data_IF_719041603058
#
_entry.id   IF_719041603058
#
_cell.length_a   1.000
_cell.length_b   1.000
_cell.length_c   1.000
_cell.angle_alpha   90.00
_cell.angle_beta   90.00
_cell.angle_gamma   90.00
#
_symmetry.space_group_name_H-M   'P 1'
#
loop_
_entity.id
_entity.type
_entity.pdbx_description
1 polymer ?
#
# COMPACT_ATOMS: atom_id res chain seq x y z
N UNK A 1 -50.92 61.32 -68.02
CA UNK A 1 -50.70 60.62 -66.57
C UNK A 1 -49.49 61.31 -66.55
N UNK A 2 -49.50 62.41 -65.65
CA UNK A 2 -48.21 62.84 -65.07
C UNK A 2 -47.53 61.62 -63.56
N UNK A 3 -46.54 60.80 -64.22
CA UNK A 3 -45.97 60.25 -62.83
C UNK A 3 -45.36 61.25 -61.63
N UNK A 4 -45.41 61.46 -60.82
CA UNK A 4 -45.02 62.34 -59.31
C UNK A 4 -44.04 61.48 -58.93
N UNK A 5 -42.82 62.44 -59.20
CA UNK A 5 -41.62 61.41 -58.74
C UNK A 5 -41.55 62.06 -57.12
N UNK A 6 -41.53 61.70 -56.22
CA UNK A 6 -40.73 61.91 -55.00
C UNK A 6 -39.33 62.09 -54.43
N UNK A 7 -39.24 63.25 -53.77
CA UNK A 7 -37.82 63.28 -53.57
C UNK A 7 -37.25 62.52 -52.48
N UNK A 8 -36.42 61.84 -52.93
CA UNK A 8 -35.21 61.09 -51.61
C UNK A 8 -35.14 62.43 -50.90
N UNK A 9 -35.72 62.55 -49.32
CA UNK A 9 -34.91 63.35 -48.61
C UNK A 9 -34.01 62.97 -48.13
N UNK A 10 -32.73 63.48 -48.50
CA UNK A 10 -31.30 63.47 -47.63
C UNK A 10 -30.92 63.15 -46.06
N UNK A 11 -31.07 62.60 -45.25
CA UNK A 11 -31.07 62.40 -43.93
C UNK A 11 -29.51 63.11 -43.78
N UNK A 12 -29.73 64.43 -43.35
CA UNK A 12 -28.08 65.06 -43.32
C UNK A 12 -27.69 64.25 -42.26
N UNK A 13 -26.72 63.81 -42.35
CA UNK A 13 -25.28 63.07 -41.49
C UNK A 13 -24.93 64.29 -40.44
N UNK A 14 -25.98 63.97 -39.29
CA UNK A 14 -25.33 64.82 -37.87
C UNK A 14 -25.04 63.83 -36.85
N UNK A 15 -25.19 62.22 -37.39
CA UNK A 15 -24.83 61.37 -36.05
C UNK A 15 -23.34 60.96 -36.07
N UNK A 16 -22.69 61.49 -37.26
CA UNK A 16 -21.23 60.59 -37.11
C UNK A 16 -20.02 60.78 -36.14
N UNK A 17 -20.82 62.24 -35.39
CA UNK A 17 -19.57 62.24 -34.29
C UNK A 17 -19.93 61.83 -32.76
N UNK A 18 -21.63 61.44 -32.85
CA UNK A 18 -21.91 60.94 -31.52
C UNK A 18 -21.56 59.20 -31.68
N UNK A 19 -21.54 58.89 -32.68
CA UNK A 19 -21.01 57.05 -33.15
C UNK A 19 -19.70 56.93 -32.52
N UNK A 20 -18.89 58.29 -32.63
CA UNK A 20 -17.25 58.07 -32.82
C UNK A 20 -17.13 57.91 -31.35
N UNK A 21 -17.97 58.58 -30.21
CA UNK A 21 -17.35 59.03 -29.03
C UNK A 21 -18.18 57.81 -28.08
N UNK A 22 -19.37 57.08 -28.43
CA UNK A 22 -20.04 56.30 -28.13
C UNK A 22 -18.83 54.63 -27.95
N UNK A 23 -18.37 54.69 -29.64
CA UNK A 23 -17.26 53.67 -29.71
C UNK A 23 -15.71 54.01 -28.73
N UNK A 24 -15.62 54.56 -28.65
CA UNK A 24 -14.36 55.17 -27.62
C UNK A 24 -14.55 54.78 -26.48
N UNK A 25 -16.12 55.45 -25.83
CA UNK A 25 -16.51 54.92 -24.19
C UNK A 25 -16.87 53.53 -23.83
N UNK A 26 -17.15 52.64 -25.43
CA UNK A 26 -16.85 51.41 -24.75
C UNK A 26 -16.14 50.83 -25.29
N UNK A 27 -14.87 50.70 -25.81
CA UNK A 27 -13.70 50.33 -26.12
C UNK A 27 -12.83 50.56 -24.44
N UNK A 28 -12.70 51.04 -23.81
CA UNK A 28 -12.40 51.25 -22.02
C UNK A 28 -12.61 50.20 -21.76
N UNK A 29 -13.71 49.96 -21.21
CA UNK A 29 -14.24 48.90 -20.31
C UNK A 29 -14.15 47.69 -21.32
N UNK A 30 -14.74 47.58 -22.57
CA UNK A 30 -14.04 46.08 -23.25
C UNK A 30 -12.29 45.60 -23.37
N UNK A 31 -11.62 46.80 -23.11
CA UNK A 31 -10.41 46.64 -23.03
C UNK A 31 -9.80 46.17 -22.13
N UNK A 32 -10.40 46.86 -20.40
CA UNK A 32 -10.56 46.38 -19.16
C UNK A 32 -10.98 44.94 -18.99
N UNK A 33 -12.76 44.29 -19.58
CA UNK A 33 -12.81 42.98 -19.51
C UNK A 33 -11.66 42.12 -20.15
N UNK A 34 -11.09 42.22 -21.22
CA UNK A 34 -10.57 41.93 -22.11
C UNK A 34 -8.72 41.43 -21.08
N UNK A 35 -7.97 42.59 -20.65
CA UNK A 35 -7.12 42.31 -19.62
C UNK A 35 -7.41 41.22 -18.34
N UNK A 36 -8.56 41.87 -17.86
CA UNK A 36 -9.29 41.10 -16.34
C UNK A 36 -9.49 39.34 -17.13
N UNK A 37 -9.89 38.85 -18.01
CA UNK A 37 -9.70 37.77 -18.81
C UNK A 37 -8.05 37.31 -18.71
N UNK A 38 -7.41 37.58 -19.33
CA UNK A 38 -6.04 37.43 -19.97
C UNK A 38 -5.34 37.12 -18.18
N UNK A 39 -5.48 37.88 -17.64
CA UNK A 39 -4.54 38.02 -15.97
C UNK A 39 -4.86 36.79 -15.53
N UNK A 40 -6.48 36.65 -15.15
CA UNK A 40 -7.37 35.20 -14.75
C UNK A 40 -7.16 34.16 -15.38
N UNK A 41 -7.02 33.98 -16.60
CA UNK A 41 -6.54 32.90 -17.59
C UNK A 41 -4.96 32.58 -17.07
N UNK A 42 -4.06 33.21 -16.66
CA UNK A 42 -2.87 32.82 -16.56
C UNK A 42 -2.35 32.70 -15.30
N UNK A 43 -3.29 33.03 -14.22
CA UNK A 43 -3.48 32.72 -13.12
C UNK A 43 -3.87 31.23 -12.71
N UNK A 44 -5.01 30.96 -13.50
CA UNK A 44 -5.24 29.51 -13.65
C UNK A 44 -4.53 28.64 -13.89
N UNK A 45 -3.95 29.24 -14.94
CA UNK A 45 -3.17 27.68 -15.90
C UNK A 45 -1.92 27.81 -14.80
N UNK A 46 -1.56 28.80 -13.98
CA UNK A 46 -0.07 28.54 -12.80
C UNK A 46 -0.53 27.94 -11.91
N UNK A 47 -2.09 28.17 -11.38
CA UNK A 47 -2.51 27.18 -10.52
C UNK A 47 -2.63 26.17 -10.62
N UNK A 48 -3.21 25.52 -12.14
CA UNK A 48 -2.97 24.01 -12.58
C UNK A 48 -1.79 23.22 -12.61
N UNK A 49 -0.35 24.47 -13.37
CA UNK A 49 0.73 23.32 -13.03
C UNK A 49 1.23 23.36 -11.82
N UNK A 50 1.12 24.58 -10.54
CA UNK A 50 1.55 24.24 -9.13
C UNK A 50 0.78 23.05 -8.75
N UNK A 51 -1.26 22.66 -9.04
CA UNK A 51 -1.45 21.92 -8.48
C UNK A 51 -1.03 20.09 -9.00
N UNK A 52 -0.56 19.90 -10.21
CA UNK A 52 0.62 19.20 -10.72
C UNK A 52 2.01 19.15 -10.01
N UNK A 53 2.26 20.00 -9.72
CA UNK A 53 3.80 20.05 -9.06
C UNK A 53 3.13 19.61 -7.80
N UNK A 54 2.21 20.74 -6.85
CA UNK A 54 2.12 19.46 -5.26
C UNK A 54 2.06 17.89 -5.31
N UNK A 55 0.83 17.60 -6.20
CA UNK A 55 0.82 16.28 -6.44
C UNK A 55 1.94 15.31 -6.69
N UNK A 56 2.74 15.78 -7.89
CA UNK A 56 3.63 15.18 -7.95
C UNK A 56 4.95 15.21 -6.59
N UNK A 57 4.75 15.87 -5.71
CA UNK A 57 5.88 16.06 -4.74
C UNK A 57 5.47 15.28 -3.63
N UNK A 58 3.98 15.81 -3.36
CA UNK A 58 3.32 14.54 -2.34
C UNK A 58 3.51 13.17 -2.23
N UNK A 59 3.40 13.19 -3.70
CA UNK A 59 3.39 11.42 -3.68
C UNK A 59 4.86 11.03 -3.93
N UNK A 60 5.71 11.47 -4.87
CA UNK A 60 7.51 11.09 -4.64
C UNK A 60 7.66 10.75 -2.97
N UNK A 61 7.84 11.99 -2.04
CA UNK A 61 7.72 12.12 -1.15
C UNK A 61 7.26 11.23 -0.57
N UNK A 62 6.26 10.51 -0.14
CA UNK A 62 5.16 9.03 0.19
C UNK A 62 5.80 7.97 -0.52
N UNK A 63 5.90 7.68 -1.59
CA UNK A 63 6.81 6.67 -2.12
C UNK A 63 8.33 6.28 -1.50
N UNK A 64 9.06 7.61 -1.66
CA UNK A 64 10.27 7.52 -1.02
C UNK A 64 10.82 7.28 0.40
N UNK A 65 9.98 7.49 1.23
CA UNK A 65 8.88 7.10 2.50
C UNK A 65 8.96 5.50 2.39
N UNK A 66 8.13 5.18 1.80
CA UNK A 66 7.73 3.55 1.89
C UNK A 66 9.07 2.72 1.34
N UNK A 67 9.62 2.93 0.61
CA UNK A 67 10.67 2.40 0.42
C UNK A 67 12.13 2.61 0.82
N UNK A 68 12.30 3.58 2.11
CA UNK A 68 13.53 3.71 3.12
C UNK A 68 12.79 3.09 4.54
N UNK A 69 11.31 2.82 4.88
CA UNK A 69 10.99 2.68 6.16
C UNK A 69 9.98 1.65 6.27
N UNK A 70 10.77 0.61 6.75
CA UNK A 70 9.66 -0.71 6.77
C UNK A 70 9.49 -0.91 8.42
N UNK A 71 8.67 0.00 8.96
CA UNK A 71 7.86 -0.20 9.89
C UNK A 71 6.88 -0.28 9.89
N UNK A 72 5.88 -1.21 10.87
CA UNK A 72 4.12 -1.43 11.00
C UNK A 72 4.12 -0.17 12.03
N UNK A 73 4.93 -0.30 13.00
CA UNK A 73 4.61 0.84 13.77
C UNK A 73 4.81 2.37 13.85
N UNK A 74 4.41 3.42 12.85
CA UNK A 74 4.28 4.38 12.62
C UNK A 74 4.50 5.02 13.91
N UNK A 75 5.97 5.68 14.40
CA UNK A 75 5.77 6.62 15.16
C UNK A 75 7.06 7.69 14.96
N UNK A 76 6.24 9.11 15.24
CA UNK A 76 7.49 9.87 14.91
C UNK A 76 8.58 9.71 16.03
N UNK A 77 9.63 10.22 14.95
CA UNK A 77 10.98 9.93 15.46
C UNK A 77 11.58 8.82 15.40
N UNK A 78 11.20 7.47 14.94
CA UNK A 78 11.73 6.40 15.43
C UNK A 78 11.60 5.42 14.37
N UNK A 79 12.42 4.51 13.79
CA UNK A 79 12.69 3.43 12.83
C UNK A 79 12.62 4.62 11.48
N UNK A 80 13.34 5.75 11.52
CA UNK A 80 13.07 6.66 10.52
C UNK A 80 11.94 7.21 10.02
N UNK A 81 10.77 7.33 10.91
CA UNK A 81 9.93 8.10 10.26
C UNK A 81 10.21 9.32 11.12
N UNK A 82 10.45 10.21 10.11
CA UNK A 82 9.82 11.80 10.21
C UNK A 82 8.65 12.38 10.01
N UNK A 83 8.13 13.49 11.39
CA UNK A 83 7.40 14.05 11.41
C UNK A 83 7.90 15.39 11.39
N UNK A 84 7.23 16.53 10.65
CA UNK A 84 7.78 17.56 10.20
C UNK A 84 6.79 18.48 9.77
N UNK A 85 6.97 19.71 10.55
CA UNK A 85 6.09 21.03 10.46
C UNK A 85 6.48 21.45 8.92
N UNK A 86 5.37 22.07 8.45
CA UNK A 86 5.88 22.77 7.09
C UNK A 86 6.88 23.70 7.09
N UNK A 87 7.86 22.69 6.01
CA UNK A 87 9.75 23.41 5.86
C UNK A 87 9.70 23.77 4.58
N UNK A 88 10.35 24.83 4.30
CA UNK A 88 10.77 24.91 3.09
C UNK A 88 12.09 24.30 1.70
N UNK A 89 11.73 24.19 1.22
CA UNK A 89 12.49 23.38 0.03
C UNK A 89 14.05 23.86 -0.39
N UNK A 90 14.32 25.44 0.26
CA UNK A 90 15.09 26.16 0.38
C UNK A 90 15.99 26.47 1.70
N UNK A 91 16.49 25.91 2.34
CA UNK A 91 17.70 24.74 2.08
C UNK A 91 16.59 23.22 1.82
N UNK A 92 17.19 22.62 1.11
CA UNK A 92 16.42 21.86 0.91
C UNK A 92 16.60 20.38 2.08
N UNK A 93 15.48 19.57 2.69
CA UNK A 93 15.66 18.86 3.33
C UNK A 93 16.52 17.74 3.58
N UNK A 94 16.96 17.52 4.09
CA UNK A 94 18.12 16.02 3.94
C UNK A 94 16.96 14.72 4.11
N UNK A 95 16.47 14.82 4.27
CA UNK A 95 15.21 13.43 4.43
C UNK A 95 14.66 13.13 2.93
N UNK A 96 14.03 12.17 2.80
CA UNK A 96 12.74 11.76 2.04
C UNK A 96 12.10 13.01 1.55
N UNK A 97 11.68 13.99 1.98
CA UNK A 97 11.02 15.26 1.62
C UNK A 97 11.81 15.90 0.39
N UNK A 98 13.01 15.44 0.69
CA UNK A 98 13.84 16.37 -0.49
C UNK A 98 13.70 15.53 -1.82
N UNK A 99 13.02 14.30 -1.87
CA UNK A 99 12.73 13.71 -3.22
C UNK A 99 11.54 14.24 -3.47
N UNK A 100 10.32 15.36 -2.79
CA UNK A 100 9.47 15.50 -3.29
C UNK A 100 9.68 17.20 -3.73
N UNK A 101 10.75 18.08 -2.63
CA UNK A 101 11.23 19.10 -3.46
C UNK A 101 11.72 18.94 -4.55
N UNK A 102 12.57 18.11 -5.15
CA UNK A 102 12.80 17.82 -6.42
C UNK A 102 11.74 17.20 -7.31
N UNK A 103 10.87 16.58 -7.23
CA UNK A 103 9.58 16.48 -8.19
C UNK A 103 8.98 17.69 -8.38
N UNK A 104 8.86 19.03 -7.28
CA UNK A 104 8.36 19.64 -7.43
C UNK A 104 8.84 20.91 -8.55
N UNK A 105 10.92 21.13 -8.23
CA UNK A 105 11.65 21.27 -8.98
C UNK A 105 11.30 21.12 -11.14
N UNK A 106 11.74 19.67 -10.64
CA UNK A 106 11.23 19.04 -12.23
C UNK A 106 10.09 19.39 -12.80
N UNK A 107 8.96 19.40 -12.15
CA UNK A 107 7.11 20.12 -12.41
C UNK A 107 7.57 21.62 -12.92
N UNK A 108 8.30 22.21 -12.55
CA UNK A 108 8.94 23.51 -12.57
C UNK A 108 9.08 24.98 -11.48
N UNK A 109 8.87 24.26 -10.43
CA UNK A 109 8.90 25.03 -9.01
C UNK A 109 9.90 24.74 -7.84
N UNK A 110 10.35 26.06 -8.03
CA UNK A 110 11.19 25.76 -7.00
C UNK A 110 11.19 26.89 -5.93
N UNK A 111 11.77 26.37 -4.93
CA UNK A 111 11.59 27.06 -3.23
C UNK A 111 12.28 28.88 -3.30
N UNK A 112 12.73 29.32 -4.72
CA UNK A 112 12.99 30.30 -5.05
C UNK A 112 12.56 31.62 -6.15
N UNK A 113 13.10 32.63 -5.73
CA UNK A 113 12.79 34.18 -6.18
C UNK A 113 10.83 34.07 -5.94
N UNK A 114 10.28 34.37 -6.63
CA UNK A 114 8.45 34.28 -6.56
C UNK A 114 7.73 33.36 -6.16
N UNK A 115 8.69 31.86 -6.29
CA UNK A 115 7.98 30.52 -6.21
C UNK A 115 8.47 30.31 -4.33
N UNK A 116 7.44 29.78 -4.11
CA UNK A 116 7.69 28.92 -2.76
C UNK A 116 7.05 27.46 -2.60
N UNK A 117 8.33 26.21 -2.23
CA UNK A 117 7.90 25.33 -2.37
C UNK A 117 7.67 24.54 -0.69
N UNK A 118 6.73 24.23 0.05
CA UNK A 118 6.76 23.66 1.60
C UNK A 118 6.99 22.08 1.74
N UNK A 119 6.96 21.45 2.24
CA UNK A 119 6.98 19.78 2.62
C UNK A 119 7.06 19.88 3.74
N UNK A 120 4.82 18.71 4.88
CA UNK A 120 5.33 18.63 5.69
C UNK A 120 4.53 17.18 6.03
N UNK A 121 5.16 16.80 6.84
CA UNK A 121 4.83 15.21 7.16
C UNK A 121 4.37 14.63 8.47
N UNK A 122 3.41 13.75 8.58
CA UNK A 122 3.23 12.99 10.12
C UNK A 122 2.25 12.17 9.84
N UNK A 123 2.06 11.65 11.05
CA UNK A 123 0.95 10.54 11.44
C UNK A 123 -0.18 11.22 11.59
N UNK A 124 -1.11 10.34 11.19
CA UNK A 124 -2.48 10.01 11.75
C UNK A 124 -3.70 11.12 10.69
N UNK A 125 -4.29 12.39 10.76
CA UNK A 125 -5.12 12.73 10.28
C UNK A 125 -4.47 13.95 9.68
N UNK A 126 -4.02 14.31 8.54
CA UNK A 126 -3.05 15.41 8.24
C UNK A 126 -4.69 16.70 8.42
N UNK A 127 -3.61 18.30 8.51
CA UNK A 127 -4.46 19.46 8.73
C UNK A 127 -6.01 19.44 7.88
N UNK A 128 -6.04 18.87 6.68
CA UNK A 128 -6.67 19.39 5.53
C UNK A 128 -7.76 17.99 5.38
N UNK A 129 -7.25 16.94 5.57
CA UNK A 129 -8.30 15.68 5.28
C UNK A 129 -8.73 15.12 6.21
N UNK A 130 -10.21 14.69 6.27
CA UNK A 130 -10.77 13.98 7.39
C UNK A 130 -10.95 12.43 6.46
N UNK A 131 -11.28 11.69 7.40
CA UNK A 131 -11.13 10.17 7.27
C UNK A 131 -10.38 9.37 7.34
N UNK A 132 -8.53 9.62 7.29
CA UNK A 132 -7.59 8.65 7.62
C UNK A 132 -7.55 8.17 8.81
N UNK A 133 -6.90 7.19 9.28
CA UNK A 133 -6.99 6.35 9.89
C UNK A 133 -5.96 6.84 11.04
N UNK A 134 -5.83 7.12 12.73
CA UNK A 134 -4.54 7.26 13.22
C UNK A 134 -3.20 7.01 13.10
N UNK A 135 -3.37 5.82 11.99
CA UNK A 135 -1.54 5.20 12.15
C UNK A 135 -1.11 5.53 10.50
N UNK A 136 -1.62 6.42 10.01
CA UNK A 136 -1.61 6.61 8.41
C UNK A 136 -0.71 7.96 8.78
N UNK A 137 0.60 7.55 7.65
CA UNK A 137 1.38 8.56 7.49
C UNK A 137 1.03 8.95 6.14
N UNK A 138 1.68 10.67 6.18
CA UNK A 138 1.09 11.49 5.61
C UNK A 138 1.95 12.45 5.10
N UNK A 139 2.22 13.25 3.97
CA UNK A 139 2.61 14.22 3.28
C UNK A 139 2.27 15.18 2.30
N UNK A 140 2.46 16.40 2.76
CA UNK A 140 1.45 16.93 2.24
C UNK A 140 2.70 18.03 1.56
N UNK A 141 2.11 18.58 0.39
CA UNK A 141 3.15 19.57 -0.37
C UNK A 141 2.14 20.61 -0.67
N UNK A 142 3.06 22.01 -0.46
CA UNK A 142 2.29 23.31 -0.69
C UNK A 142 3.14 23.73 -1.73
N UNK A 143 3.07 24.20 -2.94
CA UNK A 143 3.53 25.42 -3.86
C UNK A 143 2.59 26.84 -4.16
N UNK A 144 3.51 27.89 -4.19
CA UNK A 144 2.57 28.83 -4.20
C UNK A 144 3.95 29.80 -5.29
N UNK A 145 3.44 30.69 -5.63
CA UNK A 145 3.73 31.36 -6.74
C UNK A 145 3.39 32.60 -6.87
N UNK A 146 3.77 33.95 -6.90
CA UNK A 146 3.19 35.60 -6.66
C UNK A 146 3.32 35.82 -8.41
N UNK A 147 2.31 36.01 -9.29
CA UNK A 147 2.68 36.16 -10.63
C UNK A 147 2.01 37.34 -10.98
N UNK A 148 2.54 38.25 -11.50
CA UNK A 148 3.04 39.22 -12.28
C UNK A 148 1.38 39.75 -12.97
N UNK A 149 0.67 40.90 -13.00
CA UNK A 149 -0.54 40.99 -13.25
C UNK A 149 -0.14 41.91 -14.23
N UNK A 150 -0.77 41.90 -15.32
CA UNK A 150 -0.79 42.68 -16.53
C UNK A 150 -1.49 43.86 -16.78
N UNK A 151 -2.85 43.44 -16.73
CA UNK A 151 -4.03 44.37 -16.43
C UNK A 151 -4.34 45.19 -15.14
N UNK A 152 -4.73 43.80 -14.75
CA UNK A 152 -4.90 44.29 -12.95
C UNK A 152 -3.95 45.23 -12.52
N UNK A 153 -2.58 45.63 -12.79
CA UNK A 153 -1.31 46.31 -12.45
C UNK A 153 -2.25 47.75 -12.68
N UNK A 154 -2.83 48.08 -13.81
CA UNK A 154 -3.88 49.27 -13.97
C UNK A 154 -3.80 49.97 -12.75
N UNK A 155 -4.74 49.30 -12.32
CA UNK A 155 -5.93 49.26 -11.07
C UNK A 155 -5.43 49.39 -9.68
N UNK A 156 -4.02 49.04 -9.65
CA UNK A 156 -3.49 49.15 -8.51
C UNK A 156 -2.58 47.73 -8.31
N UNK A 157 -3.47 47.00 -8.86
CA UNK A 157 -2.91 44.94 -8.05
C UNK A 157 -2.04 44.14 -9.22
N UNK A 158 -0.40 44.74 -8.90
CA UNK A 158 0.70 44.45 -9.83
C UNK A 158 0.76 42.98 -9.64
N UNK A 159 0.55 42.08 -8.03
CA UNK A 159 0.65 40.76 -8.19
C UNK A 159 -0.37 40.06 -7.56
N UNK A 160 -0.76 38.86 -7.77
CA UNK A 160 -1.58 37.77 -7.97
C UNK A 160 -0.80 36.84 -6.97
N UNK A 161 -1.51 36.10 -5.72
CA UNK A 161 -1.13 34.99 -5.61
C UNK A 161 -1.81 33.75 -5.74
N UNK A 162 -0.86 32.77 -6.25
CA UNK A 162 -1.53 31.70 -6.69
C UNK A 162 -1.04 30.41 -5.55
N UNK A 163 -1.61 29.56 -5.19
CA UNK A 163 -1.35 28.56 -4.03
C UNK A 163 -1.87 27.53 -4.53
N UNK A 164 -1.09 26.14 -4.58
CA UNK A 164 -1.63 24.96 -4.58
C UNK A 164 -1.37 23.58 -3.53
N UNK A 165 -2.29 22.34 -3.32
CA UNK A 165 -1.55 21.70 -2.01
C UNK A 165 -2.34 20.50 -2.51
N UNK A 166 -1.25 19.93 -2.25
CA UNK A 166 -1.72 18.14 -2.15
C UNK A 166 -0.85 17.44 -1.16
N UNK A 167 -1.71 16.16 -0.39
CA UNK A 167 -1.64 15.31 0.17
C UNK A 167 -1.95 13.80 -0.36
N UNK A 168 -0.43 13.13 -0.24
CA UNK A 168 -0.29 11.72 -0.24
C UNK A 168 -0.12 11.08 1.24
N UNK A 169 -0.97 10.03 0.86
CA UNK A 169 -0.72 9.14 2.58
C UNK A 169 -0.98 7.91 1.78
N UNK A 170 0.48 7.34 3.11
CA UNK A 170 0.35 5.98 2.67
C UNK A 170 -0.39 5.26 4.32
N UNK A 171 -1.44 4.70 4.09
CA UNK A 171 -2.38 3.64 4.86
C UNK A 171 -1.31 2.51 5.12
N UNK A 172 -0.94 2.56 6.78
CA UNK A 172 0.05 1.02 7.19
C UNK A 172 -0.91 0.03 6.15
N UNK A 173 0.01 -1.29 6.02
CA UNK A 173 -1.04 -2.19 5.19
C UNK A 173 -2.17 -2.20 6.29
N UNK A 174 -3.43 -2.30 5.16
CA UNK A 174 -4.70 -2.50 5.56
C UNK A 174 -4.61 -4.12 5.87
N UNK A 175 -3.82 -4.98 5.06
CA UNK A 175 -4.26 -6.19 4.83
C UNK A 175 -3.04 -6.74 5.54
N UNK A 176 -3.50 -8.01 5.66
CA UNK A 176 -2.65 -8.93 6.63
C UNK A 176 -2.53 -10.37 6.10
N UNK A 177 -3.53 -10.41 5.18
CA UNK A 177 -3.44 -11.96 4.37
C UNK A 177 -2.87 -10.82 2.77
N UNK A 178 -1.64 -11.44 2.41
CA UNK A 178 -1.68 -11.18 1.17
C UNK A 178 -1.56 -12.73 0.07
N UNK A 179 -2.22 -12.57 -0.95
CA UNK A 179 -1.52 -13.92 -1.86
C UNK A 179 -1.24 -13.02 -3.01
N UNK A 180 -0.27 -13.52 -3.33
CA UNK A 180 1.06 -12.96 -4.32
C UNK A 180 1.04 -13.80 -5.71
N UNK A 181 0.27 -14.62 -5.74
CA UNK A 181 0.17 -15.27 -7.32
C UNK A 181 -0.68 -14.60 -7.94
N UNK A 182 -0.33 -14.16 -9.48
CA UNK A 182 -0.27 -12.63 -9.90
C UNK A 182 -1.58 -13.53 -11.22
N UNK A 183 -2.04 -14.83 -11.09
CA UNK A 183 -2.57 -15.43 -12.44
C UNK A 183 -3.09 -16.78 -12.06
N UNK A 184 -2.84 -17.75 -10.60
CA UNK A 184 -4.35 -18.37 -10.34
C UNK A 184 -5.47 -18.55 -10.27
N UNK A 185 -6.13 -19.48 -10.56
CA UNK A 185 -7.33 -20.07 -10.52
C UNK A 185 -8.01 -20.18 -8.85
N UNK A 186 -8.49 -19.89 -8.00
CA UNK A 186 -8.63 -20.02 -6.67
C UNK A 186 -7.41 -19.83 -5.81
N UNK A 187 -6.39 -18.33 -6.07
CA UNK A 187 -5.56 -18.28 -5.52
C UNK A 187 -5.63 -18.31 -3.92
N UNK A 188 -7.14 -18.02 -3.62
CA UNK A 188 -7.19 -18.56 -2.45
C UNK A 188 -8.49 -19.61 -2.65
N UNK A 189 -8.51 -20.77 -1.98
CA UNK A 189 -9.65 -22.16 -2.20
C UNK A 189 -9.87 -22.35 -0.91
N UNK A 190 -11.19 -21.93 -0.91
CA UNK A 190 -11.92 -22.90 1.07
C UNK A 190 -12.89 -23.70 0.46
N UNK A 191 -13.18 -24.98 1.22
CA UNK A 191 -13.75 -25.88 0.91
C UNK A 191 -14.69 -26.77 1.94
N UNK A 192 -15.78 -27.09 2.19
CA UNK A 192 -16.39 -27.48 3.34
C UNK A 192 -17.21 -25.76 4.11
N UNK A 193 -16.60 -25.87 5.57
CA UNK A 193 -16.97 -25.40 6.25
C UNK A 193 -15.81 -24.65 7.44
N UNK A 194 -14.70 -24.01 6.93
CA UNK A 194 -13.69 -23.58 7.03
C UNK A 194 -14.30 -22.16 7.61
N UNK A 195 -13.69 -21.42 8.60
CA UNK A 195 -14.11 -19.92 9.16
C UNK A 195 -12.54 -19.20 9.39
N UNK A 196 -12.19 -17.90 8.24
CA UNK A 196 -10.94 -17.24 8.42
C UNK A 196 -11.96 -16.28 8.77
N UNK A 197 -10.77 -15.21 9.77
CA UNK A 197 -11.04 -14.30 10.12
C UNK A 197 -9.92 -13.75 10.28
N UNK A 198 -9.93 -12.07 9.80
CA UNK A 198 -8.75 -11.24 10.00
C UNK A 198 -9.21 -10.07 10.56
N UNK A 199 -8.70 -9.52 11.53
CA UNK A 199 -9.16 -8.18 11.87
C UNK A 199 -8.72 -7.10 10.67
N UNK A 200 -7.60 -7.19 10.04
CA UNK A 200 -7.36 -6.53 8.80
C UNK A 200 -7.89 -6.77 7.34
N UNK A 201 -6.90 -6.78 6.09
CA UNK A 201 -7.61 -6.92 4.85
C UNK A 201 -7.16 -8.50 4.55
N UNK A 202 -7.80 -8.57 3.36
CA UNK A 202 -7.75 -9.72 2.73
C UNK A 202 -7.25 -9.34 1.33
N UNK A 203 -5.56 -9.30 0.69
CA UNK A 203 -5.51 -8.77 -0.61
C UNK A 203 -5.38 -10.24 -1.49
N UNK A 204 -5.66 -10.29 -2.70
CA UNK A 204 -5.50 -11.25 -3.65
C UNK A 204 -5.10 -10.59 -5.23
N UNK A 205 -3.72 -10.74 -5.27
CA UNK A 205 -3.38 -10.35 -6.34
C UNK A 205 -3.28 -11.20 -7.51
N UNK A 206 -4.02 -12.17 -7.60
CA UNK A 206 -4.28 -12.90 -9.14
C UNK A 206 -5.69 -12.36 -9.86
N UNK A 207 -5.14 -11.87 -11.31
CA UNK A 207 -6.13 -11.68 -12.38
C UNK A 207 -6.98 -12.71 -12.82
N UNK A 208 -6.95 -13.71 -12.10
CA UNK A 208 -7.96 -14.67 -12.63
C UNK A 208 -9.71 -14.45 -12.32
N UNK A 209 -10.48 -14.72 -12.97
CA UNK A 209 -11.93 -14.25 -13.04
C UNK A 209 -12.89 -15.49 -11.33
N UNK A 210 -11.71 -16.41 -11.19
CA UNK A 210 -12.14 -17.13 -10.06
C UNK A 210 -11.15 -17.18 -9.01
N UNK A 211 -10.27 -15.82 -8.74
CA UNK A 211 -8.82 -16.02 -8.20
C UNK A 211 -9.22 -16.21 -6.77
N UNK A 212 -10.30 -15.73 -6.29
CA UNK A 212 -11.06 -16.38 -4.62
C UNK A 212 -12.12 -17.40 -4.91
N UNK A 213 -11.91 -18.22 -4.42
CA UNK A 213 -12.81 -19.36 -4.94
C UNK A 213 -13.45 -20.33 -3.27
N UNK A 214 -15.05 -20.61 -2.94
CA UNK A 214 -15.90 -21.00 -1.95
C UNK A 214 -16.77 -21.99 -2.29
N UNK A 215 -16.46 -23.39 -2.09
CA UNK A 215 -16.82 -24.18 -2.24
C UNK A 215 -17.91 -25.39 -0.75
N UNK A 216 -19.12 -25.23 -0.87
CA UNK A 216 -19.65 -25.37 0.57
C UNK A 216 -20.28 -24.24 1.26
N UNK A 217 -20.07 -23.94 2.40
CA UNK A 217 -20.58 -22.90 3.39
C UNK A 217 -19.38 -22.32 4.12
N UNK A 218 -17.54 -22.13 3.19
CA UNK A 218 -17.24 -21.18 3.78
C UNK A 218 -17.48 -19.95 4.45
N UNK A 219 -16.71 -19.07 5.36
CA UNK A 219 -16.98 -17.95 5.63
C UNK A 219 -15.50 -17.69 6.03
N UNK A 220 -15.31 -16.26 5.16
CA UNK A 220 -14.34 -14.75 5.17
C UNK A 220 -15.13 -13.87 5.75
N UNK A 221 -14.41 -13.64 6.74
CA UNK A 221 -14.38 -12.21 7.32
C UNK A 221 -13.26 -11.07 7.43
N UNK A 222 -13.11 -10.57 7.13
CA UNK A 222 -12.28 -9.35 6.98
C UNK A 222 -12.36 -8.17 7.30
N UNK A 223 -11.52 -6.71 6.78
CA UNK A 223 -11.71 -5.07 7.47
C UNK A 223 -12.09 -4.60 5.73
N UNK A 224 -11.47 -5.87 4.83
CA UNK A 224 -11.64 -5.40 3.65
C UNK A 224 -11.27 -6.40 2.86
N UNK A 225 -11.84 -7.12 1.54
CA UNK A 225 -11.45 -8.34 0.58
C UNK A 225 -11.02 -7.28 -0.90
N UNK A 226 -10.19 -7.32 -1.13
CA UNK A 226 -9.32 -6.73 -1.89
C UNK A 226 -9.03 -7.83 -3.28
N UNK A 227 -9.59 -7.81 -4.51
CA UNK A 227 -8.81 -8.82 -5.48
C UNK A 227 -8.82 -7.91 -6.67
N UNK A 228 -7.72 -8.59 -7.68
CA UNK A 228 -7.12 -8.31 -8.68
C UNK A 228 -8.21 -8.53 -9.48
N UNK A 229 -8.18 -9.63 -9.76
CA UNK A 229 -9.23 -10.64 -10.68
C UNK A 229 -11.05 -10.48 -10.03
N UNK A 230 -11.15 -11.84 -10.10
CA UNK A 230 -12.86 -11.99 -9.87
C UNK A 230 -12.90 -13.43 -8.82
N UNK A 231 -14.02 -13.34 -8.12
CA UNK A 231 -14.48 -14.82 -7.51
C UNK A 231 -15.58 -15.20 -7.35
N UNK A 232 -15.58 -16.16 -6.94
CA UNK A 232 -16.33 -17.44 -7.22
C UNK A 232 -17.10 -17.97 -6.01
N UNK A 233 -17.86 -17.49 -4.82
CA UNK A 233 -17.73 -17.98 -3.34
C UNK A 233 -18.86 -18.33 -3.06
N UNK A 234 -19.10 -19.48 -2.70
CA UNK A 234 -20.79 -20.19 -2.36
C UNK A 234 -21.07 -20.22 -0.64
N UNK A 235 -19.89 -19.50 -0.06
CA UNK A 235 -20.34 -19.60 1.28
C UNK A 235 -20.35 -17.84 1.76
N UNK A 236 -20.39 -17.53 2.93
CA UNK A 236 -20.00 -16.18 3.48
C UNK A 236 -18.94 -15.40 3.35
N UNK A 237 -19.09 -14.22 2.77
CA UNK A 237 -18.23 -13.21 2.90
C UNK A 237 -18.93 -11.87 3.56
N UNK A 238 -17.93 -11.06 4.26
CA UNK A 238 -17.84 -10.04 5.02
C UNK A 238 -16.37 -9.50 4.57
N UNK A 239 -16.66 -8.07 4.36
CA UNK A 239 -17.52 -7.53 3.40
C UNK A 239 -18.09 -8.44 1.97
N UNK A 240 -19.36 -8.28 2.02
CA UNK A 240 -19.55 -8.52 0.34
C UNK A 240 -20.75 -8.10 -0.20
N UNK A 241 -20.54 -7.50 -1.46
CA UNK A 241 -19.38 -7.78 -2.44
C UNK A 241 -18.08 -7.38 -1.96
N UNK A 242 -17.03 -8.19 -1.87
CA UNK A 242 -15.56 -8.34 -2.10
C UNK A 242 -15.18 -7.22 -3.20
N UNK A 243 -14.32 -6.07 -3.04
CA UNK A 243 -13.35 -5.28 -4.10
C UNK A 243 -13.16 -6.17 -5.20
N UNK A 244 -13.38 -5.80 -6.64
CA UNK A 244 -12.59 -6.53 -7.65
C UNK A 244 -12.41 -5.30 -8.43
N UNK A 245 -11.45 -5.76 -9.28
CA UNK A 245 -10.43 -5.08 -9.94
C UNK A 245 -9.27 -3.99 -9.51
N UNK A 246 -9.09 -4.04 -8.60
CA UNK A 246 -7.94 -3.72 -7.77
C UNK A 246 -6.80 -3.10 -8.38
N UNK A 247 -5.64 -2.44 -8.14
CA UNK A 247 -4.31 -2.65 -8.67
C UNK A 247 -3.57 -3.88 -8.59
N UNK A 248 -2.78 -4.33 -9.16
CA UNK A 248 -2.24 -5.59 -8.59
C UNK A 248 -0.81 -5.06 -7.52
N UNK A 249 -0.45 -5.19 -6.75
CA UNK A 249 0.65 -4.75 -5.80
C UNK A 249 1.86 -5.73 -5.79
N UNK A 250 2.81 -4.75 -5.45
CA UNK A 250 4.65 -6.14 -5.47
C UNK A 250 4.51 -6.86 -4.19
N UNK A 251 5.11 -7.52 -3.79
CA UNK A 251 5.54 -8.41 -2.76
C UNK A 251 6.17 -7.56 -1.86
N UNK A 252 5.69 -7.25 -0.77
CA UNK A 252 5.90 -6.46 0.39
C UNK A 252 6.81 -6.60 1.31
N UNK A 253 7.47 -7.98 0.68
CA UNK A 253 8.60 -8.63 1.77
C UNK A 253 9.96 -9.07 0.88
N UNK A 254 9.30 -8.37 -0.41
CA UNK A 254 10.44 -8.41 -1.23
C UNK A 254 11.85 -8.18 -1.09
N UNK A 255 11.84 -6.88 -0.37
CA UNK A 255 13.16 -6.85 0.30
C UNK A 255 13.81 -7.44 1.68
N UNK A 256 12.60 -8.03 2.46
CA UNK A 256 13.12 -9.00 3.42
C UNK A 256 14.62 -9.76 3.04
N UNK A 257 15.68 -9.47 3.50
CA UNK A 257 16.78 -10.80 3.48
C UNK A 257 16.58 -12.26 3.75
N UNK A 258 16.29 -13.25 3.20
CA UNK A 258 16.41 -14.35 3.23
C UNK A 258 17.59 -14.75 4.87
N UNK A 259 17.19 -15.75 5.85
CA UNK A 259 18.80 -16.22 6.08
C UNK A 259 19.43 -17.14 5.71
N UNK A 260 20.91 -16.74 6.22
CA UNK A 260 21.69 -17.37 5.85
C UNK A 260 21.67 -19.24 6.21
N UNK A 261 22.06 -19.61 5.47
CA UNK A 261 21.61 -21.47 5.50
C UNK A 261 22.99 -21.96 5.90
N UNK A 262 23.05 -22.54 6.70
CA UNK A 262 24.22 -23.19 7.08
C UNK A 262 24.56 -24.41 5.88
N UNK A 263 25.84 -25.11 5.74
CA UNK A 263 25.84 -26.15 4.99
C UNK A 263 25.61 -27.12 5.44
N UNK A 264 26.21 -27.25 6.97
CA UNK A 264 25.68 -28.79 7.96
C UNK A 264 24.22 -28.18 8.65
N UNK A 265 24.14 -29.75 9.33
CA UNK A 265 22.72 -29.86 9.63
C UNK A 265 23.38 -29.92 11.40
N UNK A 266 22.44 -29.35 12.26
CA UNK A 266 22.62 -29.46 13.74
C UNK A 266 21.65 -30.76 13.89
N UNK A 267 20.73 -31.10 13.35
CA UNK A 267 19.88 -32.16 13.45
C UNK A 267 19.47 -32.41 12.19
N UNK A 268 18.99 -34.16 12.10
CA UNK A 268 19.30 -34.57 10.89
C UNK A 268 17.71 -35.78 11.33
N UNK A 269 16.58 -35.44 10.48
CA UNK A 269 15.18 -36.13 10.73
C UNK A 269 14.95 -36.20 11.60
N UNK A 270 15.13 -35.05 12.66
CA UNK A 270 14.70 -35.35 14.23
C UNK A 270 13.12 -35.09 14.21
N UNK A 271 12.79 -36.54 14.89
CA UNK A 271 11.75 -36.96 15.70
C UNK A 271 11.66 -36.61 17.15
N UNK A 272 10.33 -36.35 17.18
CA UNK A 272 10.27 -35.96 18.92
C UNK A 272 9.53 -36.79 19.44
N UNK A 273 10.09 -37.92 20.71
CA UNK A 273 9.63 -38.37 21.90
C UNK A 273 9.63 -37.83 23.17
N UNK A 274 8.33 -38.27 24.05
CA UNK A 274 7.88 -37.38 25.01
C UNK A 274 8.01 -36.33 25.77
N UNK A 275 8.34 -35.03 26.31
CA UNK A 275 8.41 -33.92 26.20
C UNK A 275 9.26 -33.76 25.80
N UNK A 276 9.86 -32.68 25.20
CA UNK A 276 11.77 -31.85 24.91
C UNK A 276 11.04 -30.84 24.64
N UNK A 277 12.20 -29.93 24.88
CA UNK A 277 12.57 -28.49 24.37
C UNK A 277 13.61 -28.38 23.07
N UNK A 278 13.38 -27.89 22.38
CA UNK A 278 14.47 -27.85 21.04
C UNK A 278 15.12 -26.30 20.99
N UNK A 279 16.13 -25.82 20.78
CA UNK A 279 16.70 -24.84 20.55
C UNK A 279 16.85 -24.31 19.40
N UNK A 280 16.69 -22.93 18.85
CA UNK A 280 17.38 -22.41 17.29
C UNK A 280 18.27 -23.41 17.02
N UNK A 281 18.39 -23.56 15.39
CA UNK A 281 19.22 -24.12 14.22
C UNK A 281 18.67 -24.61 12.94
N UNK A 282 19.75 -25.46 12.60
CA UNK A 282 19.78 -26.09 11.29
C UNK A 282 19.19 -27.64 11.13
N UNK A 283 17.36 -27.98 11.23
CA UNK A 283 16.95 -29.19 11.06
C UNK A 283 16.97 -29.70 9.71
N UNK A 284 17.96 -30.58 9.18
CA UNK A 284 17.78 -30.94 8.10
C UNK A 284 16.58 -32.24 8.10
N UNK A 285 15.78 -32.71 6.82
CA UNK A 285 14.73 -33.23 6.88
C UNK A 285 13.47 -32.69 7.90
N UNK A 286 13.70 -31.99 8.76
CA UNK A 286 13.00 -31.14 9.40
C UNK A 286 12.94 -31.89 10.87
N UNK A 287 11.14 -31.43 11.18
CA UNK A 287 10.99 -31.61 12.91
C UNK A 287 9.40 -32.34 12.65
N UNK A 288 9.33 -33.74 13.07
CA UNK A 288 8.98 -34.69 13.24
C UNK A 288 8.04 -34.62 14.60
N UNK A 289 6.77 -34.37 14.87
CA UNK A 289 5.61 -34.69 16.12
C UNK A 289 4.80 -35.91 15.99
N UNK A 290 5.81 -36.51 16.89
CA UNK A 290 4.77 -37.88 16.57
C UNK A 290 3.60 -37.98 17.93
N UNK A 291 3.68 -38.79 18.81
CA UNK A 291 3.11 -38.71 19.98
C UNK A 291 4.08 -37.86 21.77
N UNK A 292 4.13 -36.52 20.87
CA UNK A 292 5.00 -35.79 21.86
C UNK A 292 4.95 -34.39 22.04
N UNK A 293 5.27 -33.80 23.03
CA UNK A 293 5.50 -32.54 23.05
C UNK A 293 6.32 -31.54 23.06
N UNK A 294 6.61 -30.66 22.34
CA UNK A 294 8.04 -30.14 21.84
C UNK A 294 7.79 -28.69 22.34
N UNK A 295 8.38 -27.99 22.85
CA UNK A 295 8.71 -26.27 23.20
C UNK A 295 9.74 -26.31 22.29
N UNK A 296 9.44 -25.05 22.05
CA UNK A 296 10.45 -24.09 20.94
C UNK A 296 11.32 -23.12 21.51
N UNK A 297 12.58 -23.01 21.72
CA UNK A 297 12.89 -21.63 22.51
C UNK A 297 13.30 -20.85 21.63
N UNK A 298 12.85 -19.43 22.05
CA UNK A 298 12.70 -18.16 20.65
C UNK A 298 14.23 -18.34 19.99
N UNK A 299 14.24 -17.74 18.50
CA UNK A 299 15.17 -17.66 17.75
C UNK A 299 14.12 -18.20 16.21
N UNK A 300 15.38 -18.42 15.77
CA UNK A 300 15.54 -18.75 13.89
C UNK A 300 15.87 -20.47 14.30
N UNK A 301 14.66 -20.49 13.51
CA UNK A 301 14.72 -22.34 13.06
C UNK A 301 14.88 -22.54 11.39
N UNK A 302 16.59 -23.25 11.00
CA UNK A 302 16.27 -22.98 9.42
C UNK A 302 15.89 -24.67 9.46
N UNK A 303 14.39 -24.88 8.36
CA UNK A 303 13.97 -26.26 8.58
C UNK A 303 14.36 -26.65 7.01
N UNK A 304 15.67 -27.33 6.72
CA UNK A 304 16.21 -27.80 5.12
C UNK A 304 15.58 -29.54 4.70
N UNK A 305 15.00 -29.00 3.70
CA UNK A 305 14.21 -30.66 3.19
C UNK A 305 13.08 -30.77 3.74
N UNK A 306 12.58 -30.38 5.09
CA UNK A 306 11.59 -30.58 5.14
C UNK A 306 11.23 -29.58 6.69
N UNK A 307 9.40 -29.47 6.68
CA UNK A 307 9.27 -28.17 7.79
C UNK A 307 8.80 -29.12 8.97
N UNK A 308 7.58 -28.83 9.50
CA UNK A 308 7.20 -29.21 10.68
C UNK A 308 6.37 -30.25 10.67
N UNK A 309 6.27 -31.28 10.79
CA UNK A 309 4.69 -32.17 10.80
C UNK A 309 4.83 -32.59 11.61
N UNK A 310 3.41 -33.16 12.21
CA UNK A 310 2.76 -33.77 13.16
C UNK A 310 1.87 -34.48 12.82
N UNK A 311 1.73 -35.25 13.46
CA UNK A 311 0.55 -36.84 13.16
C UNK A 311 -0.35 -37.21 13.53
N UNK A 312 -0.62 -37.08 15.27
CA UNK A 312 -1.96 -37.26 16.25
C UNK A 312 -2.24 -36.53 16.80
N UNK A 313 -3.51 -36.76 17.47
CA UNK A 313 -4.01 -35.59 18.47
C UNK A 313 -3.18 -35.60 19.76
N UNK A 314 -2.20 -36.63 19.79
CA UNK A 314 -0.99 -36.43 21.15
C UNK A 314 0.40 -35.77 20.64
N UNK A 315 0.27 -35.06 19.36
CA UNK A 315 1.06 -34.24 18.83
C UNK A 315 1.08 -32.59 19.86
N UNK A 316 2.04 -32.32 20.29
CA UNK A 316 1.22 -31.05 20.61
C UNK A 316 3.17 -30.17 20.36
N UNK A 317 2.93 -29.31 20.02
CA UNK A 317 4.06 -28.07 19.47
C UNK A 317 4.05 -26.58 19.83
N UNK A 318 4.54 -25.84 20.02
CA UNK A 318 4.19 -24.63 20.66
C UNK A 318 5.92 -23.96 20.94
N UNK A 319 5.84 -22.69 20.23
CA UNK A 319 6.98 -21.75 20.54
C UNK A 319 6.84 -20.45 20.35
N UNK A 320 6.94 -19.67 21.35
CA UNK A 320 7.31 -17.67 21.87
C UNK A 320 8.62 -17.47 21.03
N UNK A 321 8.33 -16.21 20.24
CA UNK A 321 9.79 -15.53 19.50
C UNK A 321 9.98 -16.49 18.52
N UNK A 322 9.23 -17.17 18.18
CA UNK A 322 10.02 -18.24 16.99
C UNK A 322 10.04 -17.76 15.01
N UNK A 323 10.86 -17.79 14.57
CA UNK A 323 11.01 -17.76 12.95
C UNK A 323 11.09 -19.20 12.57
N UNK A 324 10.46 -19.59 11.26
CA UNK A 324 10.75 -20.76 10.63
C UNK A 324 11.15 -20.26 9.22
N UNK A 325 12.41 -20.79 8.90
CA UNK A 325 12.94 -20.22 7.35
C UNK A 325 13.22 -22.51 6.79
N UNK A 326 11.95 -22.16 5.76
CA UNK A 326 11.77 -23.21 5.41
C UNK A 326 12.57 -23.30 4.25
N UNK A 327 13.65 -23.84 3.96
CA UNK A 327 14.61 -23.74 2.39
C UNK A 327 14.57 -25.76 2.09
N UNK A 328 15.84 -25.56 1.28
CA UNK A 328 16.24 -27.07 0.66
C UNK A 328 17.58 -27.01 -0.11
N UNK A 329 18.03 -27.71 -0.02
CA UNK A 329 19.48 -28.07 -0.92
C UNK A 329 19.39 -29.67 -1.78
N UNK A 330 20.60 -29.93 -2.67
CA UNK A 330 20.21 -31.01 -3.05
C UNK A 330 20.28 -32.43 -2.72
N UNK A 331 20.44 -32.89 -1.26
CA UNK A 331 20.93 -33.47 -0.26
C UNK A 331 18.86 -33.43 0.26
N UNK A 332 18.77 -32.44 0.36
CA UNK A 332 17.37 -32.54 0.87
C UNK A 332 16.09 -31.27 0.34
N UNK A 333 16.09 -32.36 -0.48
CA UNK A 333 14.97 -31.57 -1.16
C UNK A 333 13.80 -31.01 -0.42
N UNK A 334 13.13 -29.45 -0.74
CA UNK A 334 11.91 -28.94 -0.37
C UNK A 334 10.62 -29.78 -0.29
N UNK A 335 10.44 -29.76 1.28
CA UNK A 335 9.27 -30.51 1.55
C UNK A 335 8.79 -28.86 2.49
N UNK A 336 7.09 -29.21 2.19
CA UNK A 336 6.01 -28.12 2.78
C UNK A 336 5.74 -28.55 4.39
N UNK A 337 4.94 -27.37 4.91
CA UNK A 337 4.40 -28.18 6.33
C UNK A 337 3.27 -28.90 6.42
N UNK A 338 2.96 -29.68 7.38
CA UNK A 338 2.48 -30.70 7.44
C UNK A 338 1.78 -30.76 8.77
N UNK A 339 0.66 -29.98 9.18
CA UNK A 339 -0.04 -30.26 10.48
C UNK A 339 -1.49 -30.73 10.78
N UNK A 340 -1.10 -31.69 11.26
CA UNK A 340 -2.61 -32.39 11.64
C UNK A 340 -3.52 -31.92 11.89
N UNK A 341 -4.66 -32.22 11.58
CA UNK A 341 -6.19 -31.30 12.06
C UNK A 341 -6.74 -31.53 13.45
N UNK A 342 -5.51 -32.60 13.98
CA UNK A 342 -5.98 -32.97 15.56
C UNK A 342 -4.93 -32.64 16.35
N UNK A 343 -3.67 -32.56 15.70
CA UNK A 343 -2.71 -31.95 16.25
C UNK A 343 -3.10 -30.26 17.23
N UNK A 344 -2.08 -30.00 18.06
CA UNK A 344 -2.12 -28.95 18.97
C UNK A 344 -0.59 -28.35 18.38
N UNK A 345 -0.89 -26.79 17.48
CA UNK A 345 0.36 -26.17 16.92
C UNK A 345 0.19 -24.48 17.57
N UNK A 346 1.11 -24.42 18.29
CA UNK A 346 0.99 -22.74 18.92
C UNK A 346 2.49 -21.68 18.62
N UNK A 347 2.48 -20.98 17.53
CA UNK A 347 3.63 -20.20 17.39
C UNK A 347 3.18 -18.92 17.52
N UNK A 348 4.26 -18.02 17.66
CA UNK A 348 4.55 -16.68 18.06
C UNK A 348 5.46 -16.43 17.43
N UNK A 349 5.46 -15.18 16.01
CA UNK A 349 6.51 -14.99 16.14
C UNK A 349 7.60 -14.11 16.89
N UNK A 350 9.04 -13.61 16.69
CA UNK A 350 9.58 -12.35 17.62
C UNK A 350 9.05 -11.00 17.57
N UNK A 351 9.18 -10.29 18.58
CA UNK A 351 8.67 -9.20 17.98
C UNK A 351 10.13 -7.86 17.80
N UNK A 352 10.94 -8.35 17.75
CA UNK A 352 12.47 -7.85 17.52
C UNK A 352 13.51 -8.39 16.80
N UNK A 353 14.31 -7.51 16.68
CA UNK A 353 15.20 -8.50 15.35
C UNK A 353 15.02 -8.27 13.98
N UNK A 354 16.10 -8.92 12.93
CA UNK A 354 15.37 -8.72 11.49
C UNK A 354 14.40 -9.56 10.94
N UNK A 355 13.83 -10.66 11.88
CA UNK A 355 12.20 -11.05 11.37
C UNK A 355 11.26 -10.65 12.38
N UNK A 356 11.28 -9.75 13.19
CA UNK A 356 10.44 -9.18 13.61
C UNK A 356 9.23 -9.56 12.90
N UNK A 357 7.94 -10.15 13.69
CA UNK A 357 6.40 -10.58 13.15
C UNK A 357 6.65 -11.45 12.01
N UNK A 358 8.24 -11.99 11.97
CA UNK A 358 7.65 -13.26 10.35
C UNK A 358 7.84 -14.03 11.58
N UNK A 359 6.76 -15.05 11.35
CA UNK A 359 6.34 -16.29 11.45
C UNK A 359 7.30 -17.73 10.89
N UNK A 360 7.12 -17.42 9.61
CA UNK A 360 7.22 -18.33 8.49
C UNK A 360 7.89 -17.71 7.40
N UNK A 361 8.82 -18.13 6.78
CA UNK A 361 9.16 -17.35 5.91
C UNK A 361 9.83 -18.65 4.72
N UNK A 362 9.50 -18.83 3.67
CA UNK A 362 9.70 -19.81 2.41
C UNK A 362 10.98 -19.01 1.36
N UNK A 363 11.78 -20.42 1.22
CA UNK A 363 12.68 -20.02 0.41
C UNK A 363 12.70 -19.33 -1.23
N UNK A 364 11.90 -18.24 -1.31
CA UNK A 364 11.90 -17.85 -2.95
C UNK A 364 12.86 -18.67 -3.91
N UNK A 365 13.69 -19.63 -3.81
CA UNK A 365 14.35 -20.53 -4.78
C UNK A 365 13.30 -21.45 -5.33
N UNK A 366 12.12 -22.07 -4.20
CA UNK A 366 11.40 -22.87 -4.67
C UNK A 366 10.40 -22.68 -5.74
N UNK A 367 9.87 -23.68 -6.55
CA UNK A 367 9.36 -23.78 -7.71
C UNK A 367 7.95 -23.57 -7.48
N UNK A 368 7.45 -22.41 -8.08
CA UNK A 368 5.86 -21.97 -7.89
C UNK A 368 5.02 -22.63 -7.91
N UNK A 369 4.04 -23.01 -7.01
CA UNK A 369 2.81 -23.89 -7.26
C UNK A 369 3.06 -25.49 -7.58
N UNK A 370 4.33 -25.65 -6.67
CA UNK A 370 4.63 -27.33 -6.71
C UNK A 370 4.81 -27.77 -5.23
N UNK A 371 4.83 -26.93 -4.08
CA UNK A 371 4.58 -27.60 -3.02
C UNK A 371 3.05 -27.39 -2.07
N UNK A 372 2.55 -27.56 -1.27
CA UNK A 372 1.48 -26.90 -0.67
C UNK A 372 1.99 -27.12 1.43
N UNK A 373 1.79 -26.17 1.75
CA UNK A 373 1.96 -25.95 3.38
C UNK A 373 0.57 -26.46 4.07
N UNK A 374 0.62 -27.05 4.40
CA UNK A 374 -0.84 -27.88 4.87
C UNK A 374 -1.11 -27.83 6.54
N UNK A 375 -1.80 -26.94 6.59
CA UNK A 375 -2.29 -26.01 8.23
C UNK A 375 -3.93 -26.93 8.48
N UNK A 376 -3.58 -28.33 9.07
CA UNK A 376 -5.09 -28.68 9.77
C UNK A 376 -5.12 -27.91 11.45
N UNK A 377 -6.17 -27.69 11.64
CA UNK A 377 -6.54 -27.12 12.61
C UNK A 377 -7.62 -28.05 13.74
N UNK A 378 -7.32 -28.22 14.59
CA UNK A 378 -7.99 -28.97 15.89
C UNK A 378 -8.41 -27.24 16.58
N UNK A 379 -9.37 -26.83 17.46
CA UNK A 379 -9.35 -25.81 18.20
C UNK A 379 -8.49 -25.35 18.71
N UNK A 380 -7.52 -25.81 18.61
CA UNK A 380 -6.43 -25.22 19.33
C UNK A 380 -4.84 -24.84 18.09
N UNK A 381 -4.91 -24.79 17.20
CA UNK A 381 -3.88 -24.50 16.86
C UNK A 381 -4.19 -22.38 16.21
N UNK A 382 -3.13 -21.86 17.05
CA UNK A 382 -2.83 -20.88 16.86
C UNK A 382 -1.42 -19.99 16.20
N UNK A 383 -1.44 -19.19 15.52
CA UNK A 383 -0.40 -18.59 14.28
C UNK A 383 -0.57 -17.20 14.17
N UNK A 384 0.31 -16.79 15.37
CA UNK A 384 0.69 -15.11 15.46
C UNK A 384 1.62 -15.08 14.81
N UNK A 385 1.50 -14.02 14.02
CA UNK A 385 2.71 -13.08 13.45
C UNK A 385 2.75 -13.60 10.74
N UNK A 386 2.95 -13.28 10.40
CA UNK A 386 3.34 -13.20 8.69
C UNK A 386 3.92 -14.32 8.88
N UNK A 387 2.71 -15.22 7.78
CA UNK A 387 3.20 -16.53 7.32
C UNK A 387 3.50 -15.95 5.66
N UNK A 388 4.80 -15.80 5.48
CA UNK A 388 5.28 -15.90 3.99
C UNK A 388 5.76 -16.94 3.38
N UNK A 389 5.10 -17.19 1.92
CA UNK A 389 4.96 -18.13 1.03
C UNK A 389 4.93 -17.79 -0.45
N UNK A 390 6.07 -17.32 -0.70
CA UNK A 390 5.58 -16.60 -2.29
C UNK A 390 5.40 -17.36 -3.21
N UNK A 391 5.79 -18.54 -2.94
CA UNK A 391 5.57 -19.91 -4.17
C UNK A 391 5.01 -21.11 -3.67
N UNK A 392 4.39 -21.38 -2.43
CA UNK A 392 3.65 -22.26 -1.88
C UNK A 392 2.31 -22.24 -2.23
N UNK A 393 1.49 -23.50 -2.22
CA UNK A 393 0.17 -23.30 -1.85
C UNK A 393 -0.18 -23.17 -0.65
N UNK A 394 -0.86 -22.39 0.51
CA UNK A 394 -1.15 -22.75 1.44
C UNK A 394 -2.98 -23.37 1.99
N UNK A 395 -2.87 -24.21 2.36
CA UNK A 395 -4.04 -25.07 2.21
C UNK A 395 -4.06 -25.07 3.72
N UNK A 396 -5.77 -24.44 4.43
CA UNK A 396 -6.05 -24.50 5.61
C UNK A 396 -7.37 -25.10 5.84
N UNK A 397 -7.59 -26.34 6.67
CA UNK A 397 -8.24 -27.43 6.83
C UNK A 397 -8.50 -27.46 8.17
N UNK A 398 -9.63 -28.48 8.16
CA UNK A 398 -10.33 -29.26 9.37
C UNK A 398 -11.36 -27.77 9.98
N UNK A 399 -10.75 -27.36 11.10
CA UNK A 399 -11.82 -26.83 12.42
C UNK A 399 -10.91 -25.37 12.71
N UNK A 400 -9.45 -25.48 11.56
CA UNK A 400 -8.57 -24.12 12.11
C UNK A 400 -9.08 -22.99 11.30
N UNK A 401 -9.41 -22.63 12.95
CA UNK A 401 -9.60 -20.86 13.06
C UNK A 401 -8.26 -19.99 12.87
N UNK A 402 -8.20 -19.22 11.53
CA UNK A 402 -7.20 -18.75 11.07
C UNK A 402 -7.60 -17.08 11.79
N UNK A 403 -6.98 -16.37 12.52
CA UNK A 403 -7.17 -15.20 13.58
C UNK A 403 -5.79 -14.53 12.83
N UNK A 404 -5.81 -13.34 11.99
CA UNK A 404 -4.83 -12.49 11.50
C UNK A 404 -4.81 -11.53 11.90
N UNK A 405 -3.95 -10.80 13.10
CA UNK A 405 -4.21 -9.38 13.54
C UNK A 405 -3.01 -7.76 12.43
#
# INVERSE_FOLDING_TARGET
MEGRFMPFRKLTDKRRGQALILVTMAMIPLFGLLGLVVDLGWMEFVKKSAQTAADAAALAAVLKFQSTVFSTDLTCGSGGVICQSPTSCSPAPTNYLNTGCQYATTNGFSASGNQNVTMAAGIGSPPTTTGLNSSTYWVTARVSQSVPQLFSAVLGNSSGLVSARATAALNPAKDCIYVMDPSGSGAISMSGTPSVTSACGVYINSSSGTALSGNGTPTLSASEIDIVGGYSFGGTLNPDPPSTGVATMSDPLAALPEPSVPAGCDFTNYSASGTVTLNPGTYCGGIHVGNATVTLNSGLYILKGGAISTQSANSHISGNGVTFFNTYDATYPYTGFSISANSTASFVAPTTGTYAGVLIMEDRGIAANTYTDDFGGGASAAYTGIIYGPKSTMHFHGNAALTAY
#
